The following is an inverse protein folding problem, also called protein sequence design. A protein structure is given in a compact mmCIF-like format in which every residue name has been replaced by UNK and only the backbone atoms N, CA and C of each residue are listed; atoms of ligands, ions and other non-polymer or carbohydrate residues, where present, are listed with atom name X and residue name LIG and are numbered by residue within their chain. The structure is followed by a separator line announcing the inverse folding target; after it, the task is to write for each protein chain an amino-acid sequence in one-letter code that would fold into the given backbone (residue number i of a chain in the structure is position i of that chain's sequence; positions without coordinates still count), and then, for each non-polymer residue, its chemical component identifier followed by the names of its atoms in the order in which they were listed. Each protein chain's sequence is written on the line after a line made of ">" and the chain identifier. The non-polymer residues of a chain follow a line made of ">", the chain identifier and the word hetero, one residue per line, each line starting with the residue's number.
data_IF_967588732310
#
_entry.id   IF_967588732310
#
_cell.length_a   1.000
_cell.length_b   1.000
_cell.length_c   1.000
_cell.angle_alpha   90.00
_cell.angle_beta   90.00
_cell.angle_gamma   90.00
#
_symmetry.space_group_name_H-M   'P 1'
#
loop_
_entity.id
_entity.type
_entity.pdbx_description
1 polymer ?
#
# COMPACT_ATOMS: atom_id res chain seq x y z
N UNK A 1 0.81 23.63 9.96
CA UNK A 1 0.81 22.17 11.51
C UNK A 1 1.36 22.99 12.43
N UNK A 2 0.58 22.61 13.73
CA UNK A 2 0.64 23.41 14.87
C UNK A 2 2.44 23.54 15.32
N UNK A 3 3.43 22.58 15.15
CA UNK A 3 4.84 22.54 15.02
C UNK A 3 6.04 22.59 14.13
N UNK A 4 5.22 23.18 12.98
CA UNK A 4 6.13 22.87 11.15
C UNK A 4 6.95 21.69 11.23
N UNK A 5 6.15 20.59 12.03
CA UNK A 5 6.75 19.35 11.64
C UNK A 5 6.41 18.58 10.34
N UNK A 6 7.29 18.35 9.41
CA UNK A 6 6.99 17.61 7.95
C UNK A 6 6.74 15.73 8.51
N UNK A 7 5.77 15.52 8.12
CA UNK A 7 5.32 13.99 8.17
C UNK A 7 5.57 12.67 6.70
N UNK A 8 6.84 12.16 7.18
CA UNK A 8 6.95 10.99 6.10
C UNK A 8 6.69 9.39 6.67
N UNK A 9 5.27 9.42 6.70
CA UNK A 9 5.09 7.67 6.76
C UNK A 9 5.64 6.64 6.85
N UNK A 10 5.70 5.90 7.86
CA UNK A 10 6.70 4.33 7.25
C UNK A 10 5.21 3.27 7.32
N UNK A 11 5.91 2.50 6.70
CA UNK A 11 5.29 0.96 6.87
C UNK A 11 5.58 0.09 6.29
N UNK A 12 5.80 -1.51 6.74
CA UNK A 12 6.45 -2.44 6.01
C UNK A 12 5.26 -3.55 5.48
N UNK A 13 4.20 -2.86 5.82
CA UNK A 13 2.88 -4.03 5.46
C UNK A 13 2.97 -4.59 3.78
N UNK A 14 1.75 -5.17 3.79
CA UNK A 14 1.54 -6.16 2.54
C UNK A 14 0.55 -4.70 1.74
N UNK A 15 -0.15 -5.10 0.46
CA UNK A 15 -0.80 -4.30 0.02
C UNK A 15 -1.69 -3.45 0.31
N UNK A 16 -2.53 -4.13 0.97
CA UNK A 16 -3.46 -3.32 2.09
C UNK A 16 -2.70 -1.78 2.50
N UNK A 17 -1.60 -2.15 3.58
CA UNK A 17 -0.97 -1.29 3.70
C UNK A 17 -0.40 -0.45 3.16
N UNK A 18 -0.15 -0.35 1.89
CA UNK A 18 0.02 0.60 0.69
C UNK A 18 -1.20 1.44 0.37
N UNK A 19 -2.05 1.11 0.70
CA UNK A 19 -3.52 1.26 -0.22
C UNK A 19 -3.55 2.72 0.93
N UNK A 20 -3.52 2.00 2.24
CA UNK A 20 -3.83 2.71 3.36
C UNK A 20 -2.67 4.39 3.79
N UNK A 21 -2.04 3.61 3.51
CA UNK A 21 -0.90 4.60 3.01
C UNK A 21 -0.57 5.62 2.56
N UNK A 22 -1.32 5.23 1.18
CA UNK A 22 -1.60 6.74 -0.22
C UNK A 22 -2.74 7.66 0.26
N UNK A 23 -3.74 6.57 0.74
CA UNK A 23 -4.70 7.53 1.53
C UNK A 23 -4.37 8.96 2.18
N UNK A 24 -3.81 8.21 3.96
CA UNK A 24 -3.20 8.99 4.80
C UNK A 24 -2.00 10.21 4.40
N UNK A 25 -0.83 9.82 3.15
CA UNK A 25 -0.44 10.84 2.74
C UNK A 25 -0.52 11.66 2.05
N UNK A 26 -2.28 11.53 0.70
CA UNK A 26 -3.41 12.73 0.00
C UNK A 26 -3.98 13.00 1.63
N UNK A 27 -4.06 13.08 2.71
CA UNK A 27 -4.89 13.30 3.86
C UNK A 27 -3.80 14.62 4.68
N UNK A 28 -2.62 14.21 4.78
CA UNK A 28 -1.70 15.62 5.49
C UNK A 28 -0.86 16.62 4.65
N UNK A 29 -1.55 17.41 5.27
CA UNK A 29 -0.95 18.74 4.72
C UNK A 29 0.38 18.82 4.63
N UNK A 30 0.76 18.06 5.33
CA UNK A 30 2.17 18.29 5.56
C UNK A 30 3.08 17.10 5.54
N UNK A 31 2.82 16.27 4.37
CA UNK A 31 2.97 15.30 3.68
C UNK A 31 4.58 15.61 2.86
N UNK A 32 5.70 14.85 3.13
CA UNK A 32 6.96 15.09 2.43
C UNK A 32 6.89 13.98 1.43
N UNK A 33 7.43 12.77 1.78
CA UNK A 33 7.86 11.56 1.67
C UNK A 33 6.82 10.46 1.60
N UNK A 34 6.67 8.74 0.66
CA UNK A 34 6.17 8.06 1.41
C UNK A 34 7.22 7.14 0.65
N UNK A 35 7.85 5.82 2.67
CA UNK A 35 7.80 4.53 1.83
C UNK A 35 7.14 3.49 1.13
N UNK A 36 7.21 2.46 0.06
CA UNK A 36 6.27 1.44 -0.01
C UNK A 36 7.41 0.58 0.08
N UNK A 37 7.11 -0.80 0.68
CA UNK A 37 8.03 -2.15 0.82
C UNK A 37 8.22 -2.48 -0.81
N UNK A 38 8.89 -2.97 -1.66
CA UNK A 38 9.28 -3.06 -2.82
C UNK A 38 9.34 -4.59 -2.57
N UNK A 39 8.59 -5.79 -3.75
CA UNK A 39 8.72 -6.40 -3.57
C UNK A 39 9.79 -7.43 -4.18
N UNK A 40 11.16 -7.48 -4.01
CA UNK A 40 12.12 -8.20 -4.81
C UNK A 40 11.92 -9.50 -5.35
N UNK A 41 11.16 -10.27 -4.49
CA UNK A 41 10.80 -11.66 -5.13
C UNK A 41 9.23 -11.67 -6.19
N UNK A 42 9.80 -12.89 -7.34
CA UNK A 42 8.77 -12.83 -7.83
C UNK A 42 7.29 -13.58 -7.60
N UNK A 43 7.78 -14.59 -6.45
CA UNK A 43 6.46 -15.33 -5.55
C UNK A 43 5.55 -13.74 -4.28
N UNK A 44 6.10 -13.25 -3.71
CA UNK A 44 5.98 -12.17 -3.16
C UNK A 44 5.36 -10.84 -4.12
N UNK A 45 5.85 -10.83 -5.37
CA UNK A 45 4.92 -9.85 -6.49
C UNK A 45 3.15 -10.21 -6.49
N UNK A 46 3.57 -11.63 -7.01
CA UNK A 46 2.24 -12.50 -6.82
C UNK A 46 1.74 -12.91 -6.40
N UNK A 47 1.82 -12.87 -4.83
CA UNK A 47 1.36 -13.08 -3.76
C UNK A 47 0.31 -11.64 -3.45
N UNK A 48 1.34 -10.40 -3.46
CA UNK A 48 0.49 -9.30 -3.26
C UNK A 48 -0.48 -8.63 -4.44
N UNK A 49 -0.18 -9.45 -5.60
CA UNK A 49 -1.16 -8.84 -6.79
C UNK A 49 -2.60 -9.67 -6.72
N UNK A 50 -2.20 -11.59 -6.12
CA UNK A 50 -3.36 -11.89 -6.04
C UNK A 50 -4.38 -11.26 -5.06
N UNK A 51 -4.03 -11.04 -3.73
CA UNK A 51 -4.74 -10.22 -2.90
C UNK A 51 -5.80 -8.74 -2.87
N UNK A 52 -5.01 -8.35 -4.36
CA UNK A 52 -5.82 -6.87 -4.62
C UNK A 52 -6.29 -6.61 -5.77
N UNK A 53 -6.17 -7.92 -6.77
CA UNK A 53 -6.30 -7.76 -8.26
C UNK A 53 -5.71 -7.24 -9.36
N UNK A 54 -4.09 -6.98 -8.69
CA UNK A 54 -3.19 -6.46 -9.32
C UNK A 54 -2.50 -5.26 -8.13
N UNK A 55 -1.29 -4.47 -9.13
CA UNK A 55 -0.29 -3.74 -8.20
C UNK A 55 -0.93 -2.34 -7.81
N UNK A 56 -0.83 -2.67 -6.41
CA UNK A 56 -2.24 -1.26 -5.72
C UNK A 56 -1.12 0.26 -6.05
N UNK A 57 0.58 -0.33 -6.01
CA UNK A 57 1.54 0.98 -6.01
C UNK A 57 2.21 0.78 -7.08
N UNK A 58 1.78 1.85 -8.37
CA UNK A 58 2.34 2.40 -9.75
C UNK A 58 2.71 3.08 -9.34
N UNK A 59 4.20 3.33 -9.32
CA UNK A 59 4.93 4.68 -9.26
C UNK A 59 5.70 5.05 -10.86
N UNK A 60 4.98 6.39 -11.71
CA UNK A 60 5.39 7.29 -12.78
C UNK A 60 6.32 8.54 -12.04
N UNK A 61 7.43 8.93 -12.61
CA UNK A 61 8.46 9.49 -12.33
C UNK A 61 8.56 10.04 -11.21
N UNK A 62 8.29 8.96 -10.10
CA UNK A 62 8.55 8.60 -8.29
C UNK A 62 7.79 9.23 -7.85
N UNK A 63 6.74 9.29 -8.24
CA UNK A 63 5.21 9.82 -7.94
C UNK A 63 3.92 8.31 -8.22
N UNK A 64 3.46 7.91 -6.90
CA UNK A 64 2.24 7.03 -6.86
C UNK A 64 0.75 7.78 -7.16
N UNK A 65 0.33 7.06 -7.76
CA UNK A 65 -0.74 7.83 -8.10
C UNK A 65 -2.02 7.75 -6.46
N UNK A 66 -2.70 8.71 -6.51
CA UNK A 66 -4.51 8.13 -5.49
C UNK A 66 -5.02 7.55 -6.07
N UNK A 67 -5.34 6.36 -5.03
CA UNK A 67 -6.87 5.28 -5.56
C UNK A 67 -7.86 5.91 -5.15
N UNK A 68 -9.21 5.52 -6.53
CA UNK A 68 -9.79 6.07 -6.97
C UNK A 68 -11.16 5.65 -6.14
N UNK A 69 -10.76 4.11 -6.09
CA UNK A 69 -12.12 3.56 -6.12
C UNK A 69 -12.36 3.80 -4.19
N UNK A 70 -13.80 2.96 -3.72
CA UNK A 70 -14.39 3.20 -2.56
C UNK A 70 -13.41 3.21 -1.82
N UNK A 71 -13.78 4.08 -0.09
CA UNK A 71 -12.69 3.21 0.78
C UNK A 71 -11.42 3.43 0.39
N UNK A 72 -10.34 2.19 0.30
CA UNK A 72 -9.18 2.36 0.34
C UNK A 72 -8.49 2.25 -1.64
N UNK A 73 -9.58 2.35 -2.22
CA UNK A 73 -9.96 2.71 -3.38
C UNK A 73 -8.99 0.48 -4.09
N UNK A 74 -9.17 -0.34 -3.31
CA UNK A 74 -8.75 -1.62 -3.31
C UNK A 74 -9.88 -2.36 -3.24
N UNK A 75 -10.02 -3.70 -3.75
CA UNK A 75 -10.68 -5.04 -3.41
C UNK A 75 -9.91 -6.11 -3.15
N UNK A 76 -10.14 -6.37 -1.85
CA UNK A 76 -9.42 -7.43 -1.50
C UNK A 76 -10.22 -9.17 -1.64
N UNK A 77 -9.45 -9.80 -2.02
CA UNK A 77 -9.20 -11.14 -2.48
C UNK A 77 -9.23 -12.03 -1.29
N UNK A 78 -10.66 -12.41 -0.89
CA UNK A 78 -10.60 -13.16 0.18
C UNK A 78 -9.92 -15.18 0.02
N UNK A 79 -10.31 -15.15 -1.26
CA UNK A 79 -10.05 -16.26 -1.71
C UNK A 79 -8.10 -16.53 -1.82
N UNK A 80 -8.02 -15.18 -1.76
CA UNK A 80 -6.18 -15.52 -1.67
C UNK A 80 -5.83 -15.43 -0.80
N UNK A 81 -6.60 -14.45 0.79
CA UNK A 81 -5.83 -14.56 1.91
C UNK A 81 -6.05 -15.67 2.61
N UNK A 82 -7.22 -16.76 2.50
CA UNK A 82 -7.29 -18.11 2.54
C UNK A 82 -5.99 -18.85 1.48
N UNK A 83 -5.83 -18.65 0.96
CA UNK A 83 -4.59 -19.55 0.28
C UNK A 83 -3.01 -19.21 0.97
N UNK A 84 -2.70 -17.67 1.27
CA UNK A 84 -1.37 -17.10 1.49
C UNK A 84 -1.47 -16.73 3.21
N UNK A 85 -2.28 -17.31 3.88
CA UNK A 85 -2.21 -17.22 5.12
C UNK A 85 -1.37 -17.98 5.77
N UNK A 86 -0.60 -17.34 6.77
CA UNK A 86 0.76 -18.02 7.04
C UNK A 86 -0.23 -19.71 7.99
N UNK A 87 0.46 -20.20 8.21
CA UNK A 87 0.14 -21.91 8.60
C UNK A 87 0.46 -21.14 10.64
N UNK A 88 -0.62 -21.16 11.36
CA UNK A 88 -0.50 -21.62 12.62
C UNK A 88 0.25 -22.69 13.09
N UNK A 89 1.53 -22.46 13.24
CA UNK A 89 2.54 -23.59 13.60
C UNK A 89 1.67 -24.57 14.97
#
# INVERSE_FOLDING_TARGET
>A
ETYYVAVAPYHDGGPIASAAAIHLAASLPNFVIQQFPFPAAEEDRRMRAALTGGPVVNVSDGFAAILTGAGLGISVNEKALDEYKERVA
#
